data_IF_416909438460
#
_entry.id   IF_416909438460
#
_cell.length_a   1.000
_cell.length_b   1.000
_cell.length_c   1.000
_cell.angle_alpha   90.00
_cell.angle_beta   90.00
_cell.angle_gamma   90.00
#
_symmetry.space_group_name_H-M   'P 1'
#
loop_
_entity.id
_entity.type
_entity.pdbx_description
1 polymer ?
#
# COMPACT_ATOMS: atom_id res chain seq x y z
N UNK A 1 6.47 11.86 -16.77
CA UNK A 1 5.92 10.24 -15.97
C UNK A 1 6.60 10.50 -14.36
N UNK A 2 5.57 10.55 -13.53
CA UNK A 2 5.78 10.14 -12.10
C UNK A 2 6.78 8.57 -11.90
N UNK A 3 7.17 8.76 -10.88
CA UNK A 3 8.04 7.45 -10.37
C UNK A 3 7.85 7.31 -8.64
N UNK A 4 7.91 6.19 -8.57
CA UNK A 4 7.74 5.99 -7.15
C UNK A 4 8.92 6.55 -6.28
N UNK A 5 9.83 7.15 -6.40
CA UNK A 5 11.11 8.09 -5.57
C UNK A 5 10.32 9.41 -5.42
N UNK A 6 9.32 9.49 -6.23
CA UNK A 6 9.01 11.33 -6.39
C UNK A 6 8.04 11.45 -5.48
N UNK A 7 8.07 12.76 -4.39
CA UNK A 7 7.21 13.10 -3.72
C UNK A 7 5.91 12.76 -4.06
N UNK A 8 4.89 12.27 -2.68
CA UNK A 8 3.66 12.18 -3.14
C UNK A 8 2.82 13.43 -3.52
N UNK A 9 2.22 13.11 -4.14
CA UNK A 9 1.12 14.49 -4.45
C UNK A 9 -0.01 14.42 -3.57
N UNK A 10 -0.58 15.75 -3.46
CA UNK A 10 -1.39 16.23 -2.70
C UNK A 10 -2.85 15.46 -2.69
N UNK A 11 -3.37 15.03 -3.31
CA UNK A 11 -4.30 13.33 -3.29
C UNK A 11 -3.95 12.11 -2.90
N UNK A 12 -2.37 11.74 -3.05
CA UNK A 12 -2.18 10.78 -2.55
C UNK A 12 -2.37 10.62 -1.29
N UNK A 13 -2.25 12.13 -0.34
CA UNK A 13 -2.09 12.10 1.35
C UNK A 13 -3.62 12.22 1.67
N UNK A 14 -4.64 12.68 0.68
CA UNK A 14 -5.46 12.67 1.18
C UNK A 14 -6.70 11.48 1.06
N UNK A 15 -5.83 10.53 -0.36
CA UNK A 15 -6.19 9.20 -0.28
C UNK A 15 -5.59 8.34 0.90
N UNK A 16 -4.36 8.64 1.51
CA UNK A 16 -4.21 8.01 2.66
C UNK A 16 -5.16 8.37 4.47
N UNK A 17 -5.65 9.41 4.18
CA UNK A 17 -6.69 10.02 5.39
C UNK A 17 -7.90 9.25 5.00
N UNK A 18 -8.48 9.41 4.16
CA UNK A 18 -9.51 8.54 3.58
C UNK A 18 -9.58 7.14 3.73
N UNK A 19 -8.78 6.71 3.49
CA UNK A 19 -8.70 4.74 3.34
C UNK A 19 -8.36 4.72 5.06
N UNK A 20 -7.69 5.27 5.52
CA UNK A 20 -7.50 5.57 7.18
C UNK A 20 -8.64 5.37 7.67
N UNK A 21 -9.26 6.51 7.46
CA UNK A 21 -10.91 6.68 8.16
C UNK A 21 -12.18 5.68 8.22
N UNK A 22 -11.68 4.99 6.92
CA UNK A 22 -13.02 3.84 6.55
C UNK A 22 -13.44 4.40 5.11
N UNK A 23 -12.96 5.88 4.57
CA UNK A 23 -14.07 5.98 3.35
C UNK A 23 -13.40 5.71 2.18
N UNK A 24 -13.48 4.25 1.84
CA UNK A 24 -12.87 3.80 0.95
C UNK A 24 -13.62 3.59 -0.16
N UNK A 25 -14.76 4.38 -0.77
CA UNK A 25 -15.49 4.78 -1.76
C UNK A 25 -14.59 5.83 -2.18
N UNK A 26 -14.44 6.90 -1.51
CA UNK A 26 -14.01 8.15 -1.63
C UNK A 26 -12.41 8.11 -1.91
N UNK A 27 -11.84 7.07 -0.94
CA UNK A 27 -10.43 7.03 -1.61
C UNK A 27 -10.30 6.25 -2.76
N UNK A 28 -11.74 5.38 -3.23
CA UNK A 28 -11.15 4.46 -4.71
C UNK A 28 -10.95 5.70 -5.65
N UNK A 29 -12.04 6.90 -5.44
CA UNK A 29 -11.72 8.00 -6.64
C UNK A 29 -10.81 9.15 -6.41
N UNK A 30 -10.54 9.37 -5.66
CA UNK A 30 -9.33 9.91 -5.10
C UNK A 30 -7.77 9.21 -6.21
N UNK A 31 -7.81 7.62 -5.65
CA UNK A 31 -6.69 6.92 -6.35
C UNK A 31 -7.00 6.33 -7.85
N UNK A 32 -8.23 6.90 -8.31
CA UNK A 32 -8.50 6.78 -9.42
C UNK A 32 -7.70 7.70 -10.75
N UNK A 33 -8.42 9.13 -9.90
CA UNK A 33 -7.17 10.13 -10.73
C UNK A 33 -6.12 10.03 -10.87
N UNK A 34 -5.60 9.87 -9.75
CA UNK A 34 -4.40 9.27 -9.91
C UNK A 34 -3.52 7.84 -10.48
N UNK A 35 -4.28 7.72 -10.87
CA UNK A 35 -3.91 6.12 -11.90
C UNK A 35 -4.15 6.14 -13.18
N UNK A 36 -5.47 6.72 -13.74
CA UNK A 36 -5.17 6.84 -14.73
C UNK A 36 -4.28 7.41 -15.87
N UNK A 37 -3.77 7.27 -16.92
CA UNK A 37 -2.63 7.89 -17.67
C UNK A 37 -1.27 6.95 -17.05
N UNK A 38 -1.23 6.67 -15.90
CA UNK A 38 -0.05 6.10 -15.42
C UNK A 38 0.08 5.05 -16.03
N UNK A 39 1.32 4.70 -15.98
CA UNK A 39 2.56 3.47 -16.89
C UNK A 39 3.66 2.57 -15.29
N UNK A 40 3.51 1.42 -15.98
CA UNK A 40 4.80 0.79 -15.08
C UNK A 40 4.04 0.73 -14.03
N UNK A 41 5.28 0.64 -12.53
CA UNK A 41 5.22 0.49 -10.96
C UNK A 41 4.51 1.53 -10.60
N UNK A 42 4.22 2.57 -10.85
CA UNK A 42 3.03 3.83 -10.01
C UNK A 42 1.85 2.92 -11.20
N UNK A 43 1.56 2.28 -11.82
CA UNK A 43 0.40 1.85 -12.83
C UNK A 43 -0.06 1.18 -11.82
N UNK A 44 0.72 -0.16 -11.30
CA UNK A 44 0.75 -1.16 -10.27
C UNK A 44 0.52 -0.42 -9.21
N UNK A 45 0.80 0.38 -8.50
CA UNK A 45 0.75 0.97 -6.83
C UNK A 45 -0.32 1.36 -6.91
N UNK A 46 -0.99 1.93 -7.45
CA UNK A 46 -2.06 2.94 -7.57
C UNK A 46 -3.45 1.78 -8.12
N UNK A 47 -3.11 1.23 -8.93
CA UNK A 47 -4.16 0.28 -9.29
C UNK A 47 -4.26 -1.05 -7.82
N UNK A 48 -2.89 -1.44 -7.40
CA UNK A 48 -3.18 -2.09 -6.10
C UNK A 48 -3.62 -1.14 -4.93
N UNK A 49 -3.49 0.18 -4.22
CA UNK A 49 -3.80 0.63 -3.61
C UNK A 49 -5.59 0.77 -3.77
N UNK A 50 -5.85 1.09 -4.64
CA UNK A 50 -7.32 1.11 -5.55
C UNK A 50 -8.47 -0.09 -5.37
N UNK A 51 -7.42 -0.57 -5.04
CA UNK A 51 -8.17 -1.95 -5.47
C UNK A 51 -8.58 -2.87 -3.98
N UNK A 52 -7.32 -2.32 -3.10
CA UNK A 52 -7.64 -3.02 -1.64
C UNK A 52 -8.62 -1.96 -1.19
N UNK A 53 -9.25 -0.49 -1.61
CA UNK A 53 -9.93 0.35 -1.34
C UNK A 53 -11.50 -0.25 -1.14
N UNK A 54 -11.59 -0.66 -2.80
CA UNK A 54 -12.48 -1.14 -3.27
C UNK A 54 -13.25 -2.36 -2.56
N UNK A 55 -11.95 -3.48 -2.46
CA UNK A 55 -12.20 -4.16 -1.11
C UNK A 55 -12.39 -4.61 -0.30
N UNK A 56 -11.84 -3.55 0.75
CA UNK A 56 -12.82 -2.88 1.89
C UNK A 56 -13.93 -2.63 2.23
N UNK A 57 -14.25 -1.55 1.13
CA UNK A 57 -15.96 -1.04 0.82
C UNK A 57 -16.46 -2.62 0.38
N UNK A 58 -16.36 -3.63 -0.26
CA UNK A 58 -17.08 -4.78 -0.22
C UNK A 58 -17.07 -5.56 0.78
N UNK A 59 -16.06 -5.66 1.52
CA UNK A 59 -16.10 -6.35 3.10
C UNK A 59 -17.04 -5.85 3.85
N UNK A 60 -17.59 -4.39 3.51
CA UNK A 60 -18.63 -3.77 4.57
C UNK A 60 -19.88 -3.54 3.87
N UNK A 61 -19.80 -4.11 3.10
CA UNK A 61 -21.20 -4.23 2.27
C UNK A 61 -21.80 -5.80 1.74
N UNK A 62 -21.12 -6.70 2.49
CA UNK A 62 -21.09 -8.01 2.62
C UNK A 62 -20.58 -8.83 1.49
N UNK A 63 -20.45 -8.25 0.39
CA UNK A 63 -19.91 -8.55 -0.62
C UNK A 63 -18.69 -9.25 -0.60
N UNK A 64 -18.78 -10.80 0.05
CA UNK A 64 -17.16 -11.04 0.41
C UNK A 64 -17.03 -12.28 -0.79
N UNK A 65 -17.42 -12.25 -2.16
CA UNK A 65 -16.52 -12.66 -3.08
C UNK A 65 -15.06 -11.72 -4.15
N UNK A 66 -16.33 -10.49 -3.76
CA UNK A 66 -15.73 -9.42 -4.38
C UNK A 66 -14.36 -8.65 -3.35
N UNK A 67 -14.57 -8.86 -1.82
CA UNK A 67 -13.33 -8.55 -1.09
C UNK A 67 -12.36 -9.30 -1.67
N UNK A 68 -12.40 -10.82 -1.47
CA UNK A 68 -11.63 -11.85 -1.72
C UNK A 68 -10.95 -11.06 -2.59
N UNK A 69 -11.53 -11.43 -4.06
CA UNK A 69 -11.25 -10.87 -5.67
C UNK A 69 -9.92 -9.54 -5.45
N UNK A 70 -10.20 -8.72 -4.31
CA UNK A 70 -9.73 -7.48 -5.17
C UNK A 70 -8.75 -7.52 -3.78
N UNK A 71 -8.66 -8.30 -2.88
CA UNK A 71 -7.70 -8.22 -1.79
C UNK A 71 -6.42 -9.30 -2.41
N UNK A 72 -6.98 -10.39 -3.55
CA UNK A 72 -5.76 -10.97 -3.80
C UNK A 72 -5.19 -9.78 -5.31
N UNK A 73 -5.75 -9.47 -5.81
CA UNK A 73 -5.52 -8.87 -7.18
C UNK A 73 -4.85 -7.44 -6.75
N UNK A 74 -5.10 -7.35 -5.92
CA UNK A 74 -4.30 -5.77 -5.42
C UNK A 74 -2.77 -5.91 -4.30
N UNK A 75 -3.05 -6.99 -3.63
CA UNK A 75 -2.08 -7.53 -3.30
C UNK A 75 -0.61 -8.09 -4.24
N UNK A 76 -1.16 -8.92 -5.71
CA UNK A 76 -0.57 -9.24 -6.91
C UNK A 76 0.21 -8.17 -7.23
N UNK A 77 -1.15 -6.64 -8.18
CA UNK A 77 -0.12 -5.54 -8.13
C UNK A 77 0.71 -4.87 -7.14
N UNK A 78 0.76 -4.84 -6.10
CA UNK A 78 1.67 -4.08 -4.99
C UNK A 78 2.77 -5.04 -5.15
N UNK A 79 2.80 -6.39 -5.29
CA UNK A 79 4.02 -6.89 -4.96
C UNK A 79 5.08 -7.14 -6.43
N UNK A 80 4.48 -6.45 -7.19
CA UNK A 80 5.44 -5.65 -8.20
C UNK A 80 5.90 -4.38 -8.40
N UNK A 81 5.52 -4.00 -7.08
CA UNK A 81 6.23 -2.50 -6.84
C UNK A 81 7.05 -2.28 -5.66
N UNK A 82 8.09 -1.54 -5.90
CA UNK A 82 9.23 -1.11 -4.62
C UNK A 82 8.22 -1.00 -3.44
N UNK A 83 9.30 -1.53 -2.53
CA UNK A 83 8.83 -1.88 -1.51
C UNK A 83 8.74 -0.42 -0.74
N UNK A 84 9.01 0.84 -1.02
CA UNK A 84 8.52 1.97 -0.77
C UNK A 84 8.33 2.85 -2.06
N UNK A 85 6.89 3.12 -2.26
CA UNK A 85 6.28 3.93 -3.05
C UNK A 85 5.77 5.50 -2.74
N UNK A 86 6.17 6.56 -3.46
CA UNK A 86 5.96 7.97 -2.39
C UNK A 86 5.80 7.81 -1.60
N UNK A 87 6.62 7.27 -0.47
CA UNK A 87 6.92 7.70 0.59
C UNK A 87 5.63 6.59 1.51
N UNK A 88 5.18 5.58 0.48
CA UNK A 88 4.06 5.00 1.51
C UNK A 88 5.28 3.17 0.94
N UNK A 89 4.60 3.17 2.70
CA UNK A 89 5.06 1.39 2.57
C UNK A 89 4.48 0.37 2.14
N UNK A 90 4.56 0.15 1.22
CA UNK A 90 4.03 -1.13 0.05
C UNK A 90 4.19 -2.48 0.34
N UNK A 91 5.21 -2.57 0.90
CA UNK A 91 5.62 -4.11 1.37
C UNK A 91 4.52 -3.98 2.50
N UNK A 92 4.68 -3.02 3.56
CA UNK A 92 3.78 -3.42 4.56
C UNK A 92 2.24 -3.66 4.12
N UNK A 93 1.97 -2.90 3.60
CA UNK A 93 0.52 -2.98 2.10
C UNK A 93 0.12 -4.03 2.10
N UNK A 94 0.73 -4.85 0.80
CA UNK A 94 0.83 -6.10 0.53
C UNK A 94 0.71 -6.76 1.54
N UNK A 95 1.76 -7.27 2.36
CA UNK A 95 1.83 -8.30 3.57
C UNK A 95 1.08 -8.25 4.07
N UNK A 96 0.21 -7.13 4.50
CA UNK A 96 -1.12 -6.71 5.53
C UNK A 96 -2.07 -7.39 4.75
N UNK A 97 -2.19 -6.90 3.56
CA UNK A 97 -3.31 -7.58 2.89
C UNK A 97 -3.42 -8.98 2.35
N UNK A 98 -2.48 -9.71 2.21
CA UNK A 98 -2.41 -11.52 2.27
C UNK A 98 -2.83 -11.53 3.84
N UNK A 99 -2.32 -10.98 5.21
CA UNK A 99 -3.10 -11.61 6.04
C UNK A 99 -4.57 -11.57 6.43
N UNK A 100 -4.86 -10.27 5.56
CA UNK A 100 -6.64 -10.15 5.68
C UNK A 100 -7.16 -11.02 4.73
N UNK A 101 -6.60 -11.28 3.48
CA UNK A 101 -7.47 -11.88 2.72
C UNK A 101 -7.17 -13.22 3.25
N UNK A 102 -6.17 -13.99 4.15
CA UNK A 102 -6.48 -15.37 4.23
C UNK A 102 -7.25 -15.50 5.75
N UNK A 103 -7.30 -14.53 7.11
CA UNK A 103 -8.38 -14.33 7.43
C UNK A 103 -9.85 -14.20 7.48
N UNK A 104 -10.15 -13.24 6.16
CA UNK A 104 -11.56 -13.63 5.58
C UNK A 104 -11.67 -14.71 4.57
N UNK A 105 -10.65 -15.50 4.59
CA UNK A 105 -11.50 -16.67 3.62
C UNK A 105 -11.45 -17.93 4.91
N UNK A 106 -10.70 -18.04 5.65
CA UNK A 106 -11.06 -18.74 7.13
C UNK A 106 -12.31 -18.89 7.45
N UNK A 107 -12.66 -16.82 7.83
CA UNK A 107 -14.27 -16.92 8.49
C UNK A 107 -15.47 -17.46 7.44
N UNK A 108 -15.22 -17.79 6.26
CA UNK A 108 -15.68 -17.44 5.37
C UNK A 108 -17.11 -16.35 4.95
N UNK A 109 -18.10 -16.53 4.27
CA UNK A 109 -19.10 -15.43 3.80
C UNK A 109 -20.22 -14.91 5.04
N UNK A 110 -20.22 -16.58 6.05
CA UNK A 110 -21.46 -16.28 6.88
C UNK A 110 -20.44 -15.61 8.18
N UNK A 111 -19.27 -15.69 8.24
CA UNK A 111 -18.76 -14.58 9.25
C UNK A 111 -17.48 -13.72 9.26
N UNK A 112 -17.88 -13.41 8.17
CA UNK A 112 -16.86 -12.13 7.89
C UNK A 112 -17.08 -10.88 8.66
N UNK A 113 -18.13 -10.67 8.92
CA UNK A 113 -18.48 -9.51 10.59
C UNK A 113 -17.62 -10.28 11.47
N UNK A 114 -16.72 -10.92 11.75
CA UNK A 114 -16.17 -11.34 13.12
C UNK A 114 -14.95 -10.89 12.72
N UNK A 115 -14.25 -10.48 11.51
CA UNK A 115 -13.04 -10.00 11.30
C UNK A 115 -12.59 -8.89 12.25
N UNK A 116 -11.45 -9.48 12.89
CA UNK A 116 -10.87 -8.42 13.65
C UNK A 116 -10.24 -7.54 13.46
N UNK A 117 -10.68 -6.19 13.50
CA UNK A 117 -10.70 -4.71 13.58
C UNK A 117 -9.24 -4.45 13.02
N UNK A 118 -8.23 -5.45 13.63
CA UNK A 118 -6.89 -4.68 13.59
C UNK A 118 -6.68 -5.56 12.37
N UNK A 119 -7.10 -6.00 11.72
CA UNK A 119 -6.40 -6.80 10.04
C UNK A 119 -6.80 -5.90 9.47
N UNK A 120 -8.16 -5.16 9.72
CA UNK A 120 -8.16 -3.89 8.16
C UNK A 120 -7.41 -2.90 8.33
N UNK A 121 -6.67 -3.03 7.02
CA UNK A 121 -5.88 -2.55 6.18
C UNK A 121 -5.73 -0.76 6.83
N UNK A 122 -4.06 -0.34 6.75
CA UNK A 122 -3.83 0.90 6.93
C UNK A 122 -2.69 1.57 5.75
N UNK A 123 -3.19 2.42 5.12
CA UNK A 123 -2.21 3.19 4.54
C UNK A 123 -0.87 3.98 5.37
N UNK A 124 0.11 3.52 5.12
CA UNK A 124 1.35 4.10 5.92
C UNK A 124 2.89 4.85 5.30
N UNK A 125 2.60 5.90 6.03
CA UNK A 125 4.30 6.32 5.17
C UNK A 125 5.22 5.54 6.42
N UNK A 126 6.08 5.59 5.02
CA UNK A 126 7.47 4.63 5.68
C UNK A 126 8.16 5.38 6.48
N UNK A 127 9.13 5.06 7.41
CA UNK A 127 9.84 5.57 8.31
C UNK A 127 10.95 6.06 7.59
N UNK A 128 11.31 7.70 7.74
CA UNK A 128 12.43 7.87 7.39
C UNK A 128 13.62 7.14 7.95
N UNK A 129 14.39 6.80 6.61
CA UNK A 129 15.42 6.06 7.01
C UNK A 129 16.28 6.98 7.53
N UNK A 130 17.20 5.95 8.81
CA UNK A 130 18.05 7.10 8.92
C UNK A 130 19.18 7.38 8.15
N UNK A 131 19.63 8.63 8.08
CA UNK A 131 20.64 9.01 7.35
C UNK A 131 21.59 8.26 6.88
N UNK A 132 22.00 7.43 5.84
CA UNK A 132 23.04 6.89 5.90
C UNK A 132 24.18 7.37 6.11
N UNK A 133 25.15 6.61 7.49
CA UNK A 133 26.18 7.89 7.84
C UNK A 133 27.31 7.34 6.44
N UNK A 134 28.17 8.23 6.38
CA UNK A 134 28.71 8.09 5.49
C UNK A 134 29.51 7.10 5.81
N UNK A 135 30.60 6.17 4.91
CA UNK A 135 31.48 5.17 5.93
C UNK A 135 32.63 5.89 6.24
N UNK A 136 33.55 5.25 7.72
CA UNK A 136 34.26 6.53 8.14
C UNK A 136 35.31 6.59 6.73
N UNK A 137 35.73 7.82 7.24
CA UNK A 137 36.95 8.18 6.32
C UNK A 137 38.43 7.52 6.95
N UNK A 138 38.56 6.49 5.80
CA UNK A 138 40.08 5.90 5.98
C UNK A 138 41.04 6.98 5.60
N UNK A 139 41.82 7.01 6.96
CA UNK A 139 42.93 7.67 7.35
C UNK A 139 43.91 7.26 6.17
N UNK A 140 44.54 7.46 4.83
CA UNK A 140 46.07 7.16 4.38
C UNK A 140 46.79 7.64 5.52
N UNK A 141 47.53 6.36 5.28
CA UNK A 141 48.75 6.31 6.05
C UNK A 141 49.94 6.93 5.53
N UNK A 142 50.37 8.08 6.53
CA UNK A 142 51.79 8.98 6.31
C UNK A 142 52.45 7.59 6.20
N UNK A 143 52.88 6.24 5.38
CA UNK A 143 54.04 5.94 5.55
C UNK A 143 54.97 6.13 4.90
N UNK A 144 56.44 6.71 4.78
CA UNK A 144 57.37 7.78 4.76
C UNK A 144 58.33 7.22 3.46
N UNK A 145 58.62 7.94 3.01
CA UNK A 145 60.19 7.77 3.09
C UNK A 145 60.75 9.47 3.11
#
# INVERSE_FOLDING_TARGET
MRRCEDVAPEELLRAIDEFNRGDWFECHETVEELWVGEKGELRDFYQGVLQLAVALHHWRDGNFKGALTLLQSGGDCLSRVAPVCQGVDVARLAADAGKLQQALSALGEERMSELEQRLILKLRLAAKSPPIEPPPFEKGGSGGI
#
